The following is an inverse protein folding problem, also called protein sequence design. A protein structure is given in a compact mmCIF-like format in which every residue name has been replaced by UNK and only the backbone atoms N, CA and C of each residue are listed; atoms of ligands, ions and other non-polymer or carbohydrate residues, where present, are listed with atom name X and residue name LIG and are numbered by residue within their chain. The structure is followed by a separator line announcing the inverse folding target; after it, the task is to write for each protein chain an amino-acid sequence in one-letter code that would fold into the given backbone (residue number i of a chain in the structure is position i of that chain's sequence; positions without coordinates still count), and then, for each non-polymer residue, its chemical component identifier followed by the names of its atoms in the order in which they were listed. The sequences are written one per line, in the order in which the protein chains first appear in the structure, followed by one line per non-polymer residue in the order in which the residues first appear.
data_IF_813148773298
#
_entry.id   IF_813148773298
#
_cell.length_a   1.000
_cell.length_b   1.000
_cell.length_c   1.000
_cell.angle_alpha   90.00
_cell.angle_beta   90.00
_cell.angle_gamma   90.00
#
_symmetry.space_group_name_H-M   'P 1'
#
loop_
_entity.id
_entity.type
_entity.pdbx_description
1 polymer ?
#
# COMPACT_ATOMS: atom_id res chain seq x y z
N UNK A 1 -15.52 -6.82 32.37
CA UNK A 1 -16.34 -7.15 31.18
C UNK A 1 -15.77 -8.48 31.53
N UNK A 2 -16.75 -9.67 31.30
CA UNK A 2 -16.00 -10.47 31.40
C UNK A 2 -15.41 -11.26 29.80
N UNK A 3 -14.19 -11.79 30.17
CA UNK A 3 -13.45 -12.26 28.97
C UNK A 3 -14.23 -13.48 28.04
N UNK A 4 -15.31 -13.49 26.96
CA UNK A 4 -15.56 -14.43 26.75
C UNK A 4 -14.29 -15.31 26.10
N UNK A 5 -14.36 -16.33 26.16
CA UNK A 5 -12.96 -16.80 25.98
C UNK A 5 -13.49 -17.98 24.24
N UNK A 6 -13.57 -17.28 23.11
CA UNK A 6 -14.16 -18.27 21.74
C UNK A 6 -13.07 -19.50 21.45
N UNK A 7 -13.83 -20.48 21.09
CA UNK A 7 -12.69 -21.84 20.81
C UNK A 7 -12.04 -21.62 19.39
N UNK A 8 -11.03 -21.59 20.00
CA UNK A 8 -9.80 -21.49 18.13
C UNK A 8 -10.22 -23.06 17.21
N UNK A 9 -10.41 -23.24 16.32
CA UNK A 9 -10.78 -24.41 15.69
C UNK A 9 -9.52 -24.29 14.75
N UNK A 10 -9.15 -25.09 14.83
CA UNK A 10 -7.72 -25.74 14.22
C UNK A 10 -8.33 -26.80 13.91
N UNK A 11 -7.94 -27.23 12.13
CA UNK A 11 -8.13 -28.12 11.48
C UNK A 11 -7.69 -27.97 9.92
N UNK A 12 -7.10 -29.33 9.58
CA UNK A 12 -6.44 -29.38 8.33
C UNK A 12 -6.79 -28.99 7.07
N UNK A 13 -6.51 -28.41 6.62
CA UNK A 13 -7.45 -27.65 5.61
C UNK A 13 -6.06 -27.41 3.69
N UNK A 14 -6.70 -27.51 3.24
CA UNK A 14 -5.96 -27.39 1.89
C UNK A 14 -6.77 -26.33 0.36
N UNK A 15 -5.70 -24.92 0.40
CA UNK A 15 -6.01 -24.28 -0.68
C UNK A 15 -5.31 -24.61 -1.67
N UNK A 16 -6.26 -24.40 -2.93
CA UNK A 16 -5.44 -25.00 -4.38
C UNK A 16 -4.82 -26.07 -4.28
N UNK A 17 -4.85 -26.93 -3.44
CA UNK A 17 -4.24 -28.45 -3.68
C UNK A 17 -2.87 -28.01 -2.60
N UNK A 18 -2.87 -26.97 -1.81
CA UNK A 18 -1.68 -26.84 -0.80
C UNK A 18 -2.23 -27.18 0.43
N UNK A 19 -1.66 -28.49 0.72
CA UNK A 19 -2.13 -28.83 2.64
C UNK A 19 -1.89 -27.74 3.45
N UNK A 20 -1.71 -27.77 4.59
CA UNK A 20 -2.05 -26.30 5.54
C UNK A 20 -3.11 -26.89 7.01
N UNK A 21 -2.93 -25.80 7.67
CA UNK A 21 -4.03 -25.64 9.09
C UNK A 21 -4.68 -24.39 8.46
N UNK A 22 -5.77 -24.87 8.83
CA UNK A 22 -6.26 -23.64 9.13
C UNK A 22 -6.87 -23.12 11.02
N UNK A 23 -7.05 -21.87 11.02
CA UNK A 23 -7.00 -21.28 12.68
C UNK A 23 -8.33 -20.53 12.54
N UNK A 24 -9.14 -20.26 12.84
CA UNK A 24 -10.33 -20.18 12.84
C UNK A 24 -10.84 -19.61 13.97
N UNK A 25 -11.38 -18.22 14.60
CA UNK A 25 -12.09 -17.75 15.81
C UNK A 25 -13.21 -17.27 14.88
N UNK A 26 -14.82 -18.04 14.78
CA UNK A 26 -15.59 -17.81 14.60
C UNK A 26 -16.66 -16.79 15.09
N UNK A 27 -16.22 -16.26 16.12
CA UNK A 27 -16.47 -14.94 17.16
C UNK A 27 -16.67 -13.76 16.21
N UNK A 28 -17.67 -12.97 16.14
CA UNK A 28 -17.73 -11.62 15.56
C UNK A 28 -17.23 -10.63 16.69
N UNK A 29 -16.41 -9.35 15.90
CA UNK A 29 -15.57 -8.51 17.15
C UNK A 29 -16.42 -7.15 16.24
N UNK A 30 -16.79 -6.51 17.47
CA UNK A 30 -17.13 -5.13 16.94
C UNK A 30 -15.88 -4.37 16.82
N UNK A 31 -16.10 -3.57 15.83
CA UNK A 31 -14.59 -2.60 15.78
C UNK A 31 -15.01 -1.49 15.34
N UNK A 32 -15.36 -0.47 15.33
CA UNK A 32 -15.67 1.05 14.92
C UNK A 32 -16.89 1.28 13.99
N UNK A 33 -18.07 -0.02 14.60
CA UNK A 33 -19.20 -0.20 14.11
C UNK A 33 -19.14 -1.32 13.26
N UNK A 34 -17.89 -1.96 12.67
CA UNK A 34 -18.21 -3.06 12.07
C UNK A 34 -18.12 -3.92 12.36
N UNK A 35 -18.73 -5.20 12.02
CA UNK A 35 -18.44 -6.48 12.69
C UNK A 35 -17.47 -7.19 11.55
N UNK A 36 -16.37 -7.89 12.52
CA UNK A 36 -15.50 -8.41 11.52
C UNK A 36 -14.94 -9.74 12.23
N UNK A 37 -14.18 -10.41 11.79
CA UNK A 37 -13.55 -11.83 12.04
C UNK A 37 -12.41 -11.57 13.29
N UNK A 38 -12.53 -12.00 14.29
CA UNK A 38 -11.36 -11.72 15.38
C UNK A 38 -10.08 -12.41 14.73
N UNK A 39 -10.10 -13.55 14.09
CA UNK A 39 -9.22 -14.52 13.66
C UNK A 39 -9.07 -15.33 12.67
N UNK A 40 -9.00 -14.96 11.16
CA UNK A 40 -9.29 -15.89 10.32
C UNK A 40 -7.73 -16.17 9.43
N UNK A 41 -6.77 -17.32 10.20
CA UNK A 41 -5.93 -17.77 9.57
C UNK A 41 -5.54 -18.79 9.05
N UNK A 42 -4.68 -19.37 7.51
CA UNK A 42 -4.04 -20.53 6.84
C UNK A 42 -2.67 -20.56 6.83
N UNK A 43 -2.29 -21.58 7.21
CA UNK A 43 -0.65 -21.84 7.22
C UNK A 43 -0.53 -22.61 6.58
N UNK A 44 0.37 -22.70 5.16
CA UNK A 44 1.12 -23.77 4.66
C UNK A 44 1.83 -24.93 5.36
N UNK A 45 1.83 -26.05 5.13
CA UNK A 45 3.05 -26.69 5.22
C UNK A 45 4.22 -26.43 4.16
N UNK A 46 5.49 -26.21 4.89
CA UNK A 46 6.67 -25.94 4.56
C UNK A 46 6.62 -26.79 3.49
N UNK A 47 7.74 -25.54 2.80
CA UNK A 47 8.25 -26.19 1.46
C UNK A 47 9.76 -25.48 1.08
N UNK A 48 11.10 -26.13 0.80
CA UNK A 48 12.22 -26.14 0.82
C UNK A 48 12.35 -24.60 -0.44
N UNK A 49 12.97 -23.83 -0.18
CA UNK A 49 13.66 -22.77 -0.89
C UNK A 49 14.76 -22.41 -1.22
N UNK A 50 15.41 -21.86 -2.34
CA UNK A 50 16.95 -21.61 -2.65
C UNK A 50 16.98 -20.63 -2.12
N UNK A 51 18.17 -19.81 -1.92
CA UNK A 51 18.65 -18.34 -2.19
C UNK A 51 18.41 -17.88 -0.50
N UNK A 52 18.19 -18.78 0.59
CA UNK A 52 17.77 -18.25 2.21
C UNK A 52 18.45 -19.08 3.46
N UNK A 53 19.70 -18.62 2.51
CA UNK A 53 21.12 -19.89 3.25
C UNK A 53 21.19 -21.52 2.97
N UNK A 54 21.63 -22.09 4.36
CA UNK A 54 21.68 -23.43 4.55
C UNK A 54 19.85 -23.93 4.63
N UNK A 55 19.72 -24.69 3.39
CA UNK A 55 18.30 -25.48 4.18
C UNK A 55 16.96 -24.68 4.36
N UNK A 56 16.73 -23.83 3.89
CA UNK A 56 16.09 -22.73 3.67
C UNK A 56 14.65 -23.43 3.31
N UNK A 57 13.37 -23.09 4.34
CA UNK A 57 12.08 -23.43 4.31
C UNK A 57 11.36 -22.29 4.43
N UNK A 58 10.04 -22.23 3.47
CA UNK A 58 9.26 -21.21 3.18
C UNK A 58 7.88 -22.34 3.98
N UNK A 59 7.28 -21.02 4.35
CA UNK A 59 5.68 -21.11 4.92
C UNK A 59 5.03 -19.98 4.58
N UNK A 60 3.34 -20.02 3.94
CA UNK A 60 3.06 -19.12 3.57
C UNK A 60 1.32 -19.03 4.75
N UNK A 61 1.49 -18.07 5.02
CA UNK A 61 0.47 -17.59 6.25
C UNK A 61 -0.53 -16.23 4.92
N UNK A 62 -1.73 -16.81 5.38
CA UNK A 62 -3.12 -16.48 4.49
C UNK A 62 -3.73 -15.88 5.89
N UNK A 63 -4.00 -14.61 5.80
CA UNK A 63 -5.00 -14.02 6.54
C UNK A 63 -6.25 -13.39 5.88
N UNK A 64 -7.31 -13.72 6.33
CA UNK A 64 -8.72 -12.16 6.16
C UNK A 64 -9.60 -12.30 7.35
N UNK A 65 -9.04 -10.81 7.66
CA UNK A 65 -9.57 -11.17 9.55
C UNK A 65 -9.04 -9.31 9.73
N UNK A 66 -9.17 -8.51 10.99
CA UNK A 66 -9.19 -7.26 11.02
C UNK A 66 -7.91 -7.33 11.86
N UNK A 67 -6.51 -7.74 11.65
CA UNK A 67 -5.72 -7.71 12.52
C UNK A 67 -4.94 -6.63 13.54
N UNK A 68 -5.40 -5.61 12.53
CA UNK A 68 -4.85 -4.20 12.57
C UNK A 68 -6.12 -3.15 13.70
N UNK A 69 -7.29 -3.74 13.33
CA UNK A 69 -8.24 -3.39 14.05
C UNK A 69 -8.29 -2.16 13.87
N UNK A 70 -8.70 -1.96 12.43
CA UNK A 70 -9.71 -1.05 12.07
C UNK A 70 -10.67 -1.03 11.36
N UNK A 71 -11.34 -2.31 11.17
CA UNK A 71 -12.76 -1.86 11.47
C UNK A 71 -12.77 -3.20 10.00
N UNK A 72 -11.76 -3.08 9.08
CA UNK A 72 -12.28 -3.76 7.38
C UNK A 72 -11.35 -4.81 8.25
N UNK A 73 -12.02 -5.95 7.11
CA UNK A 73 -11.61 -7.34 7.16
C UNK A 73 -10.75 -7.71 5.80
N UNK A 74 -9.71 -7.72 5.97
CA UNK A 74 -8.55 -7.79 4.90
C UNK A 74 -7.66 -8.91 4.53
N UNK A 75 -7.44 -9.25 3.63
CA UNK A 75 -7.19 -10.24 3.09
C UNK A 75 -5.63 -9.84 2.82
N UNK A 76 -4.53 -10.85 3.32
CA UNK A 76 -3.23 -11.10 3.48
C UNK A 76 -2.82 -12.00 3.23
N UNK A 77 -1.92 -12.17 2.26
CA UNK A 77 -0.29 -13.64 1.74
C UNK A 77 0.66 -13.06 1.74
N UNK A 78 0.70 -13.44 2.95
CA UNK A 78 2.89 -13.41 3.25
C UNK A 78 3.54 -15.09 3.44
N UNK A 79 4.85 -14.32 3.69
CA UNK A 79 4.95 -15.99 3.75
C UNK A 79 6.24 -15.82 5.11
N UNK A 80 7.34 -16.35 5.52
CA UNK A 80 8.28 -16.89 6.60
C UNK A 80 8.97 -17.60 6.09
N UNK A 81 10.12 -17.61 5.84
CA UNK A 81 11.20 -18.21 5.67
C UNK A 81 12.34 -18.93 7.20
N UNK A 82 12.65 -19.69 7.49
CA UNK A 82 13.27 -20.44 8.49
C UNK A 82 14.81 -20.96 7.88
N UNK A 83 15.83 -20.92 8.46
CA UNK A 83 17.12 -21.35 7.98
C UNK A 83 17.26 -22.22 8.92
N UNK A 84 18.47 -22.91 9.14
CA UNK A 84 19.06 -23.99 10.42
C UNK A 84 20.60 -22.87 10.85
N UNK A 85 20.57 -22.10 9.96
CA UNK A 85 21.42 -20.57 10.27
C UNK A 85 21.20 -20.34 11.17
N UNK A 86 19.54 -19.32 11.09
CA UNK A 86 19.36 -19.21 12.86
C UNK A 86 19.81 -18.73 13.85
N UNK A 87 20.38 -17.95 14.51
CA UNK A 87 20.80 -18.41 16.09
C UNK A 87 19.58 -19.30 16.97
N UNK A 88 18.95 -19.27 16.86
CA UNK A 88 17.60 -19.84 17.64
C UNK A 88 17.01 -21.41 16.83
N UNK A 89 17.61 -21.80 15.50
CA UNK A 89 16.88 -22.72 14.61
C UNK A 89 15.52 -22.26 14.39
N UNK A 90 14.82 -21.24 14.99
CA UNK A 90 13.45 -20.61 14.54
C UNK A 90 13.15 -19.39 14.65
N UNK A 91 14.41 -18.54 14.25
CA UNK A 91 14.46 -16.93 13.99
C UNK A 91 13.47 -17.28 12.08
N UNK A 92 12.69 -16.31 11.99
CA UNK A 92 12.27 -15.90 10.34
C UNK A 92 13.91 -15.27 9.88
N UNK A 93 14.54 -15.85 8.75
CA UNK A 93 15.40 -15.53 8.12
C UNK A 93 14.78 -14.45 7.48
N UNK A 94 13.93 -14.60 6.49
CA UNK A 94 13.08 -13.31 5.73
C UNK A 94 11.65 -13.78 5.61
N UNK A 95 10.98 -12.97 5.82
CA UNK A 95 9.32 -12.77 5.75
C UNK A 95 8.72 -11.48 5.09
N UNK A 96 7.36 -11.69 5.24
CA UNK A 96 6.46 -10.63 4.80
C UNK A 96 5.67 -10.88 3.39
N UNK A 97 6.13 -9.63 2.75
CA UNK A 97 5.30 -9.77 1.19
C UNK A 97 6.44 -10.47 0.21
N UNK A 98 6.92 -11.48 0.32
CA UNK A 98 7.43 -12.54 -0.58
C UNK A 98 6.48 -13.31 -1.84
N UNK A 99 6.25 -12.09 -2.54
CA UNK A 99 5.15 -12.58 -3.66
C UNK A 99 6.00 -13.05 -4.76
N UNK A 100 6.73 -12.82 -5.29
CA UNK A 100 7.77 -13.53 -6.46
C UNK A 100 8.09 -14.87 -5.78
N UNK A 101 8.87 -14.46 -4.48
CA UNK A 101 9.10 -16.25 -3.57
C UNK A 101 8.12 -16.91 -3.65
N UNK A 102 6.75 -16.53 -3.18
CA UNK A 102 5.42 -17.05 -2.96
C UNK A 102 4.76 -17.99 -4.64
N UNK A 103 5.06 -17.11 -5.49
CA UNK A 103 4.22 -17.56 -6.79
C UNK A 103 5.60 -18.58 -7.23
N UNK A 104 6.57 -18.73 -7.06
CA UNK A 104 7.92 -19.93 -7.43
C UNK A 104 8.03 -20.54 -6.63
N UNK A 105 7.52 -20.55 -5.37
CA UNK A 105 7.34 -21.85 -4.38
C UNK A 105 6.20 -22.96 -4.39
N UNK A 106 5.23 -21.82 -4.34
CA UNK A 106 3.93 -22.35 -4.11
C UNK A 106 2.83 -21.82 -5.58
N UNK A 107 3.42 -22.35 -6.65
CA UNK A 107 2.39 -21.52 -7.90
C UNK A 107 0.68 -21.76 -7.88
N UNK A 108 0.61 -22.86 -7.34
CA UNK A 108 -0.73 -23.14 -6.94
C UNK A 108 -1.84 -21.98 -5.78
N UNK A 109 -0.86 -20.65 -5.19
CA UNK A 109 -0.82 -19.60 -4.78
C UNK A 109 -1.10 -18.43 -5.43
N UNK A 110 -0.43 -18.32 -5.92
CA UNK A 110 0.04 -17.14 -7.25
C UNK A 110 -1.16 -16.65 -7.87
N UNK A 111 -2.57 -16.93 -7.87
CA UNK A 111 -3.35 -16.36 -8.20
C UNK A 111 -4.37 -15.75 -7.50
N UNK A 112 -4.26 -15.39 -5.99
CA UNK A 112 -4.28 -14.95 -4.70
C UNK A 112 -3.39 -13.92 -4.00
N UNK A 113 -2.51 -13.97 -4.99
CA UNK A 113 -1.24 -12.51 -4.24
C UNK A 113 -2.20 -11.56 -4.97
N UNK A 114 -2.70 -11.08 -6.17
CA UNK A 114 -3.43 -10.37 -6.32
C UNK A 114 -4.78 -9.62 -6.13
N UNK A 115 -4.72 -10.36 -4.70
CA UNK A 115 -5.94 -10.49 -3.22
C UNK A 115 -5.08 -9.54 -1.95
N UNK A 116 -3.94 -9.77 -2.47
CA UNK A 116 -2.85 -9.08 -0.76
C UNK A 116 -3.60 -7.53 -0.90
N UNK A 117 -3.65 -7.17 0.36
CA UNK A 117 -4.15 -6.08 1.17
C UNK A 117 -5.12 -5.23 0.33
N UNK A 118 -6.81 -6.71 -0.04
CA UNK A 118 -8.12 -6.06 -0.39
C UNK A 118 -9.07 -6.49 0.94
N UNK A 119 -9.37 -5.48 1.05
CA UNK A 119 -10.64 -5.67 2.43
C UNK A 119 -12.13 -5.77 1.72
N UNK A 120 -13.28 -5.95 2.20
CA UNK A 120 -14.17 -5.95 1.93
C UNK A 120 -14.69 -4.66 1.20
N UNK A 121 -13.97 -3.58 1.14
CA UNK A 121 -14.47 -2.20 0.72
C UNK A 121 -13.50 -2.04 -0.26
N UNK A 122 -12.99 -3.06 -0.66
CA UNK A 122 -12.10 -2.76 -2.14
C UNK A 122 -10.24 -3.10 -1.59
N UNK A 123 -9.07 -2.98 -2.92
CA UNK A 123 -8.13 -2.78 -2.74
C UNK A 123 -7.60 -1.37 -1.91
N UNK A 124 -6.87 -1.96 -1.10
CA UNK A 124 -5.96 -0.28 -0.31
C UNK A 124 -6.19 0.76 -0.95
N UNK A 125 -5.94 1.64 -1.08
CA UNK A 125 -5.91 3.02 -1.51
C UNK A 125 -6.56 2.77 -2.84
N UNK A 126 -7.25 1.69 -3.30
CA UNK A 126 -7.39 1.42 -4.56
C UNK A 126 -7.56 2.81 -6.00
N UNK A 127 -8.61 3.65 -5.68
CA UNK A 127 -8.32 4.75 -6.33
C UNK A 127 -6.96 5.44 -6.34
N UNK A 128 -6.66 6.28 -5.51
CA UNK A 128 -5.51 7.09 -4.77
C UNK A 128 -4.15 6.29 -5.47
N UNK A 129 -4.03 4.93 -5.53
CA UNK A 129 -2.57 4.58 -6.02
C UNK A 129 -2.94 4.13 -7.26
N UNK A 130 -4.01 3.95 -7.61
CA UNK A 130 -3.86 3.34 -9.15
C UNK A 130 -3.51 4.34 -9.90
N UNK A 131 -4.56 6.32 -9.70
CA UNK A 131 -4.25 7.12 -9.95
C UNK A 131 -2.71 7.77 -10.05
N UNK A 132 -2.12 7.55 -9.01
CA UNK A 132 -0.48 7.92 -8.40
C UNK A 132 -0.01 7.10 -9.58
N UNK A 133 0.25 6.17 -9.46
CA UNK A 133 1.15 4.91 -10.47
C UNK A 133 0.68 5.50 -11.77
N UNK A 134 -0.47 5.84 -12.30
CA UNK A 134 -0.70 5.71 -13.60
C UNK A 134 -0.53 7.21 -14.25
N UNK A 135 -0.30 8.37 -13.08
CA UNK A 135 -0.12 9.45 -13.59
C UNK A 135 1.77 9.67 -13.35
N UNK A 136 1.88 10.97 -13.89
CA UNK A 136 3.12 11.77 -14.29
C UNK A 136 3.47 12.94 -13.02
N UNK A 137 2.30 12.88 -12.63
CA UNK A 137 2.86 13.99 -11.15
C UNK A 137 3.23 13.40 -10.62
N UNK A 138 4.36 14.41 -9.80
CA UNK A 138 5.09 13.66 -8.58
C UNK A 138 4.48 13.75 -7.30
N UNK A 139 4.88 13.51 -5.92
CA UNK A 139 4.08 13.62 -4.63
C UNK A 139 3.46 14.39 -4.39
N UNK A 140 3.90 15.74 -5.04
CA UNK A 140 3.08 17.14 -4.75
C UNK A 140 1.71 17.14 -5.83
N UNK A 141 1.64 16.04 -6.55
CA UNK A 141 0.66 16.47 -7.70
C UNK A 141 0.80 17.34 -9.23
N UNK A 142 2.11 17.80 -9.00
CA UNK A 142 2.89 18.12 -10.09
C UNK A 142 3.44 17.86 -11.58
N UNK A 143 2.84 18.41 -12.26
CA UNK A 143 3.91 17.94 -13.58
C UNK A 143 5.53 17.95 -13.31
N UNK A 144 5.68 17.77 -14.32
CA UNK A 144 7.68 18.34 -14.26
C UNK A 144 7.10 19.83 -14.87
N UNK A 145 7.73 20.76 -14.16
CA UNK A 145 7.70 22.22 -14.75
C UNK A 145 6.88 22.98 -14.31
N UNK A 146 5.65 22.15 -14.04
CA UNK A 146 4.42 22.65 -13.37
C UNK A 146 4.68 23.86 -11.77
N UNK A 147 4.56 24.96 -11.61
CA UNK A 147 4.70 25.69 -10.12
C UNK A 147 3.43 25.85 -9.64
N UNK A 148 3.51 25.74 -8.17
CA UNK A 148 2.21 25.91 -7.70
C UNK A 148 2.89 26.68 -6.03
N UNK A 149 2.13 27.60 -5.80
CA UNK A 149 2.35 28.16 -4.96
C UNK A 149 2.17 27.82 -3.83
N UNK A 150 3.43 27.53 -2.85
CA UNK A 150 3.51 26.76 -1.31
C UNK A 150 2.01 27.02 -0.20
N UNK A 151 1.96 26.07 0.51
CA UNK A 151 0.75 26.52 1.78
C UNK A 151 1.46 26.47 2.79
N UNK A 152 1.17 27.15 3.83
CA UNK A 152 2.19 27.28 5.25
C UNK A 152 0.66 25.69 5.71
N UNK A 153 1.85 24.89 6.22
CA UNK A 153 1.34 23.40 6.87
C UNK A 153 0.32 23.70 8.30
N UNK A 154 0.60 25.31 8.78
CA UNK A 154 0.04 25.20 10.07
C UNK A 154 -1.08 26.51 9.99
N UNK A 155 -1.09 27.48 9.51
CA UNK A 155 -2.01 28.44 8.88
C UNK A 155 -2.80 27.77 7.94
N UNK A 156 -2.70 27.48 6.84
CA UNK A 156 -3.20 27.11 5.47
C UNK A 156 -3.16 28.59 4.44
N UNK A 157 -2.06 29.34 4.71
CA UNK A 157 -2.29 30.66 4.44
C UNK A 157 -1.04 30.46 2.77
N UNK A 158 -1.00 31.04 1.99
CA UNK A 158 -0.11 31.43 0.38
C UNK A 158 1.06 31.52 1.23
N UNK A 159 2.43 31.11 0.74
CA UNK A 159 3.77 31.20 1.37
C UNK A 159 4.19 32.20 0.37
N UNK A 160 4.74 33.55 1.01
CA UNK A 160 5.98 34.46 -0.18
C UNK A 160 7.22 34.31 0.34
N UNK A 161 7.83 34.84 -0.25
CA UNK A 161 9.09 35.49 -0.16
C UNK A 161 9.85 36.85 -0.32
N UNK A 162 10.53 37.17 0.37
CA UNK A 162 11.21 38.42 0.04
C UNK A 162 12.46 38.50 -0.83
N UNK A 163 12.34 38.96 -1.88
CA UNK A 163 13.22 38.22 -3.24
C UNK A 163 14.13 39.66 -3.21
N UNK A 164 15.23 39.67 -3.59
CA UNK A 164 16.08 41.08 -3.82
C UNK A 164 16.01 40.62 -5.38
N UNK A 165 15.42 41.47 -6.03
CA UNK A 165 15.26 41.88 -7.43
C UNK A 165 16.22 43.12 -8.26
N UNK A 166 16.68 44.15 -7.13
CA UNK A 166 18.06 44.95 -7.66
C UNK A 166 19.52 44.34 -7.92
N UNK A 167 20.09 45.39 -8.64
CA UNK A 167 21.29 44.65 -8.77
C UNK A 167 22.10 44.16 -6.97
N UNK A 168 22.62 43.25 -6.97
CA UNK A 168 23.04 42.56 -5.75
C UNK A 168 24.36 43.96 -5.48
N UNK A 169 23.97 44.48 -4.37
CA UNK A 169 24.92 45.01 -3.88
C UNK A 169 26.53 44.80 -3.67
N UNK A 170 27.75 45.11 -3.79
CA UNK A 170 29.13 44.82 -3.54
C UNK A 170 29.19 44.39 -1.87
N UNK A 171 29.86 43.44 -1.68
CA UNK A 171 29.90 43.26 -0.57
C UNK A 171 30.60 44.27 0.36
N UNK A 172 32.03 44.92 -0.08
CA UNK A 172 32.12 46.06 0.35
C UNK A 172 32.15 47.53 -0.60
N UNK A 173 32.24 48.41 0.43
CA UNK A 173 32.38 49.72 -0.79
C UNK A 173 33.71 50.48 -0.13
N UNK A 174 34.96 50.74 -0.44
CA UNK A 174 35.60 51.65 0.56
C UNK A 174 35.02 53.25 -0.12
N UNK A 175 35.00 53.54 1.36
CA UNK A 175 34.46 54.80 1.63
C UNK A 175 35.24 55.48 2.88
N UNK A 176 35.06 56.53 3.38
CA UNK A 176 35.66 57.57 4.08
C UNK A 176 34.48 57.94 5.22
N UNK A 177 33.38 58.14 4.11
CA UNK A 177 31.84 58.54 5.07
C UNK A 177 31.12 57.18 4.47
N UNK A 178 29.86 56.99 5.43
CA UNK A 178 28.88 55.77 5.52
C UNK A 178 28.03 55.82 3.87
N UNK A 179 28.24 54.86 3.41
CA UNK A 179 27.75 55.07 2.46
C UNK A 179 26.14 54.70 2.34
N UNK A 180 25.23 55.33 1.48
CA UNK A 180 23.59 55.20 1.18
C UNK A 180 23.30 53.46 0.85
N UNK A 181 22.55 52.91 1.79
CA UNK A 181 22.29 51.89 1.54
C UNK A 181 21.26 52.02 0.53
N UNK A 182 21.43 50.55 -0.04
CA UNK A 182 19.99 50.53 -1.36
C UNK A 182 19.00 50.87 -1.22
N UNK A 183 18.19 51.56 -1.73
CA UNK A 183 16.94 51.81 -1.29
C UNK A 183 16.05 51.10 -2.30
N UNK A 184 14.80 50.13 -2.28
CA UNK A 184 14.45 49.85 -2.99
C UNK A 184 15.23 48.10 -3.62
N UNK A 185 14.73 46.91 -4.01
CA UNK A 185 14.96 46.30 -4.33
C UNK A 185 14.09 44.90 -4.18
N UNK A 186 13.58 44.81 -2.54
CA UNK A 186 13.01 43.73 -2.25
C UNK A 186 11.14 43.53 -3.08
N UNK A 187 11.22 42.48 -3.45
CA UNK A 187 9.74 42.11 -3.60
C UNK A 187 9.15 41.25 -3.04
N UNK A 188 7.81 41.10 -2.70
CA UNK A 188 7.26 39.87 -2.18
C UNK A 188 7.34 38.90 -3.54
N UNK A 189 7.54 38.27 -3.40
CA UNK A 189 6.66 36.76 -4.66
C UNK A 189 6.69 35.79 -4.04
N UNK A 190 5.07 35.04 -5.08
CA UNK A 190 4.77 33.84 -4.73
C UNK A 190 6.17 32.66 -4.17
N UNK A 191 6.35 31.97 -2.98
CA UNK A 191 7.08 31.03 -2.74
C UNK A 191 6.31 29.63 -3.82
N UNK A 192 6.95 29.28 -4.78
CA UNK A 192 6.93 28.19 -5.47
C UNK A 192 6.96 27.19 -5.24
N UNK A 193 6.50 25.91 -5.05
CA UNK A 193 7.59 24.60 -5.76
C UNK A 193 7.61 24.28 -6.93
N UNK A 194 8.47 23.83 -7.90
CA UNK A 194 8.47 23.47 -9.27
C UNK A 194 8.24 21.92 -9.00
N UNK A 195 7.28 21.37 -9.76
CA UNK A 195 7.68 20.33 -9.95
C UNK A 195 8.31 19.30 -10.68
N UNK A 196 8.89 18.43 -10.23
CA UNK A 196 9.49 17.29 -10.78
C UNK A 196 9.29 16.33 -12.03
N UNK A 197 7.63 16.26 -11.53
CA UNK A 197 6.71 15.25 -12.18
C UNK A 197 7.32 13.86 -11.96
N UNK A 198 6.64 12.73 -12.37
CA UNK A 198 7.57 11.18 -12.30
C UNK A 198 7.01 10.46 -13.59
N UNK A 199 8.24 9.56 -13.79
CA UNK A 199 7.91 8.70 -14.76
C UNK A 199 6.27 7.63 -14.56
N UNK A 200 5.84 7.14 -15.08
CA UNK A 200 4.38 6.34 -15.10
C UNK A 200 5.06 4.86 -14.69
N UNK A 201 4.41 4.40 -13.89
CA UNK A 201 4.52 3.40 -13.52
C UNK A 201 3.29 2.35 -13.40
N UNK A 202 2.85 1.64 -14.75
CA UNK A 202 1.78 1.51 -14.98
C UNK A 202 1.44 -0.27 -15.13
N UNK A 203 2.74 -0.85 -14.49
CA UNK A 203 2.19 -2.41 -13.79
C UNK A 203 1.81 -2.24 -12.38
N UNK A 204 2.31 -0.79 -11.43
CA UNK A 204 2.11 -0.75 -10.25
C UNK A 204 0.61 -0.43 -10.21
N UNK A 205 -0.30 0.35 -11.07
CA UNK A 205 -0.78 0.82 -11.43
C UNK A 205 -2.45 -0.56 -11.78
N UNK A 206 -1.67 -1.29 -12.36
CA UNK A 206 -2.48 -2.54 -12.59
C UNK A 206 -2.60 -3.79 -11.68
N UNK A 207 -1.63 -3.28 -10.61
CA UNK A 207 -1.59 -4.20 -9.28
C UNK A 207 -2.42 -3.76 -8.48
N UNK A 208 -2.54 -2.06 -8.29
CA UNK A 208 -3.12 -1.51 -7.20
C UNK A 208 -4.63 -1.47 -7.88
N UNK A 209 -4.72 -1.60 -8.81
CA UNK A 209 -6.30 -1.98 -9.39
C UNK A 209 -6.94 -3.10 -9.62
N UNK A 210 -5.77 -4.35 -9.36
CA UNK A 210 -6.39 -5.55 -9.20
C UNK A 210 -6.49 -5.99 -10.84
N UNK A 211 -5.75 -5.09 -11.53
CA UNK A 211 -7.00 -4.77 -12.98
C UNK A 211 -5.47 -5.33 -14.55
N UNK A 212 -5.04 -6.65 -14.12
CA UNK A 212 -3.85 -6.87 -14.80
C UNK A 212 -3.97 -7.12 -16.53
N UNK A 213 -5.23 -6.99 -17.22
CA UNK A 213 -5.53 -6.92 -18.25
C UNK A 213 -5.83 -5.02 -18.71
N UNK A 214 -5.81 -4.19 -18.36
CA UNK A 214 -5.60 -2.95 -18.45
C UNK A 214 -4.86 -2.83 -19.81
N UNK A 215 -5.03 -1.61 -20.72
CA UNK A 215 -4.58 -1.64 -21.70
C UNK A 215 -3.48 -0.29 -20.89
N UNK A 216 -2.12 0.55 -22.06
CA UNK A 216 -1.50 1.36 -21.13
C UNK A 216 -2.65 2.65 -21.37
N UNK A 217 -2.76 2.77 -22.99
CA UNK A 217 -4.23 3.66 -23.48
C UNK A 217 -5.45 4.23 -21.78
N UNK A 218 -6.15 2.81 -21.24
CA UNK A 218 -6.84 2.85 -20.22
C UNK A 218 -6.03 3.31 -19.18
N UNK A 219 -4.89 3.00 -18.68
CA UNK A 219 -4.36 3.93 -17.75
C UNK A 219 -3.85 5.20 -18.01
N UNK A 220 -3.98 5.69 -19.33
CA UNK A 220 -3.36 6.97 -19.18
C UNK A 220 -4.30 7.77 -19.57
N UNK A 221 -5.62 7.55 -19.64
CA UNK A 221 -6.74 8.29 -19.45
C UNK A 221 -6.48 9.92 -18.58
N UNK A 222 -6.95 10.94 -18.46
CA UNK A 222 -7.38 11.73 -17.27
C UNK A 222 -8.06 11.25 -16.12
N UNK A 223 -7.43 11.27 -15.35
CA UNK A 223 -7.31 11.14 -14.11
C UNK A 223 -8.95 11.00 -13.62
N UNK A 224 -9.93 11.84 -13.87
CA UNK A 224 -11.43 11.82 -13.68
C UNK A 224 -11.86 10.79 -14.31
N UNK A 225 -11.66 10.43 -15.55
CA UNK A 225 -12.18 9.09 -16.38
C UNK A 225 -11.41 8.11 -16.18
N UNK A 226 -10.51 8.06 -15.56
CA UNK A 226 -9.94 6.74 -15.32
C UNK A 226 -10.49 6.23 -14.15
N UNK A 227 -10.68 7.51 -12.62
CA UNK A 227 -11.42 6.78 -11.85
C UNK A 227 -12.46 6.43 -11.52
N UNK A 228 -13.49 7.33 -12.92
CA UNK A 228 -14.79 6.37 -13.37
C UNK A 228 -14.94 4.91 -13.58
N UNK A 229 -14.02 4.41 -14.49
CA UNK A 229 -13.99 3.15 -14.51
C UNK A 229 -13.63 2.62 -13.00
N UNK A 230 -12.63 2.77 -12.52
CA UNK A 230 -12.39 1.96 -11.55
C UNK A 230 -13.50 2.15 -10.51
N UNK A 231 -14.57 3.26 -10.12
CA UNK A 231 -15.92 3.58 -9.19
C UNK A 231 -16.46 2.26 -10.22
N UNK A 232 -17.17 2.36 -11.29
CA UNK A 232 -17.41 1.32 -12.09
C UNK A 232 -17.20 -0.34 -11.89
N UNK A 233 -16.07 -0.58 -11.73
CA UNK A 233 -15.69 -2.09 -11.87
C UNK A 233 -15.48 -2.20 -10.64
N UNK A 234 -15.71 -2.00 -9.16
CA UNK A 234 -14.95 -1.97 -8.05
C UNK A 234 -16.37 -3.25 -7.10
N UNK A 235 -17.49 -2.88 -7.55
CA UNK A 235 -18.58 -3.98 -7.13
C UNK A 235 -17.93 -5.34 -7.78
N UNK A 236 -17.87 -4.95 -9.50
CA UNK A 236 -17.87 -6.88 -9.86
C UNK A 236 -16.47 -7.47 -8.89
N UNK A 237 -15.48 -6.56 -8.81
CA UNK A 237 -14.19 -6.70 -8.21
C UNK A 237 -14.22 -7.57 -7.05
N UNK A 238 -15.19 -7.16 -6.13
CA UNK A 238 -15.42 -7.30 -4.96
C UNK A 238 -16.18 -8.52 -4.30
N UNK A 239 -17.06 -8.85 -5.94
CA UNK A 239 -17.89 -10.34 -6.06
C UNK A 239 -16.56 -11.01 -6.30
N UNK A 240 -15.89 -10.94 -7.23
CA UNK A 240 -14.61 -11.54 -7.88
C UNK A 240 -13.93 -12.50 -6.62
N UNK A 241 -13.98 -11.04 -5.73
CA UNK A 241 -12.96 -10.96 -4.35
C UNK A 241 -13.54 -12.05 -3.40
N UNK A 242 -15.09 -11.90 -3.05
CA UNK A 242 -15.85 -13.04 -2.13
C UNK A 242 -16.07 -14.07 -2.76
N UNK A 243 -15.77 -14.22 -4.63
CA UNK A 243 -16.07 -15.70 -4.37
C UNK A 243 -14.94 -16.44 -4.42
N UNK A 244 -13.47 -15.90 -4.35
CA UNK A 244 -12.56 -16.48 -4.18
C UNK A 244 -12.03 -16.59 -2.45
N UNK A 245 -12.46 -15.95 -1.43
CA UNK A 245 -12.58 -15.96 -0.25
C UNK A 245 -13.15 -17.24 0.03
N UNK A 246 -14.30 -17.44 -0.38
CA UNK A 246 -15.10 -18.58 -0.24
C UNK A 246 -14.71 -19.60 -1.01
N UNK A 247 -14.09 -19.69 -1.55
CA UNK A 247 -13.67 -20.71 -2.45
C UNK A 247 -12.32 -21.55 -2.07
N UNK A 248 -11.80 -20.71 -1.29
CA UNK A 248 -10.51 -21.13 -0.35
C UNK A 248 -10.85 -21.26 1.00
N UNK A 249 -12.14 -21.47 1.26
CA UNK A 249 -12.81 -21.98 2.99
C UNK A 249 -12.80 -20.62 4.02
N UNK A 250 -12.41 -19.60 3.43
CA UNK A 250 -12.73 -18.72 4.36
C UNK A 250 -14.20 -18.38 4.22
N UNK A 251 -14.95 -17.76 5.44
CA UNK A 251 -16.04 -17.01 5.74
C UNK A 251 -15.95 -15.12 5.26
N UNK A 252 -16.85 -15.07 4.46
CA UNK A 252 -17.26 -13.60 4.72
C UNK A 252 -17.39 -12.39 5.51
N UNK A 253 -18.22 -13.40 6.55
CA UNK A 253 -19.07 -12.81 7.03
C UNK A 253 -18.75 -13.35 8.80
N UNK A 254 -18.63 -13.01 9.67
CA UNK A 254 -18.50 -14.04 10.94
C UNK A 254 -19.43 -14.36 11.31
N UNK A 255 -19.83 -15.57 11.39
CA UNK A 255 -20.80 -16.18 12.38
C UNK A 255 -21.38 -15.78 13.77
N UNK A 256 -22.82 -15.70 13.75
CA UNK A 256 -23.97 -15.02 15.00
C UNK A 256 -23.14 -16.48 16.11
#
# INVERSE_FOLDING_TARGET
MSTKTYPIQEHVHTINGVSGRMHTVHAPQEVRGNLVHRNQRWISEGRPIKGYGTNGVMHVNIRFDDECKNGHQSFSITADVYTAESRRQKDIAAGGCLHEEIARVFPELEPLVKWHLVSTDGPMHYIANTLYHAGDRDCHGLRKGESQQIRNGKTGQLCWQLVFTGEKPPQYVDSDTEPEAPKGGYKWMPWCRIGEGKERNLEAARESACWPEATNEQLRMEPEDLKKILEARLSALLAEFKTDMERIGFLWEPLD
#
